data_IF_832568806095
#
_entry.id   IF_832568806095
#
_cell.length_a   1.000
_cell.length_b   1.000
_cell.length_c   1.000
_cell.angle_alpha   90.00
_cell.angle_beta   90.00
_cell.angle_gamma   90.00
#
_symmetry.space_group_name_H-M   'P 1'
#
loop_
_entity.id
_entity.type
_entity.pdbx_description
1 polymer ?
#
# COMPACT_ATOMS: atom_id res chain seq x y z
N UNK A 1 31.00 21.76 -33.49
CA UNK A 1 30.37 21.06 -32.40
C UNK A 1 29.10 21.52 -32.24
N UNK A 2 28.16 20.59 -32.55
CA UNK A 2 26.76 21.22 -32.35
C UNK A 2 25.79 20.70 -31.40
N UNK A 3 25.29 21.47 -30.52
CA UNK A 3 24.07 21.35 -29.60
C UNK A 3 23.29 20.60 -30.00
N UNK A 4 22.49 19.50 -29.33
CA UNK A 4 21.21 18.73 -29.40
C UNK A 4 19.96 19.60 -28.67
N UNK A 5 19.92 19.68 -30.22
CA UNK A 5 18.23 20.73 -30.14
C UNK A 5 17.27 19.38 -29.13
N UNK A 6 16.46 20.07 -28.30
CA UNK A 6 15.29 19.19 -27.54
C UNK A 6 14.28 19.38 -28.14
N UNK A 7 13.08 18.73 -28.41
CA UNK A 7 12.16 17.98 -29.34
C UNK A 7 10.74 18.95 -28.59
N UNK A 8 10.05 19.96 -29.00
CA UNK A 8 8.95 20.69 -28.85
C UNK A 8 8.10 19.84 -28.83
N UNK A 9 7.09 19.80 -27.54
CA UNK A 9 6.20 18.50 -27.04
C UNK A 9 5.06 19.09 -28.13
N UNK A 10 4.03 18.21 -28.61
CA UNK A 10 2.53 19.05 -29.65
C UNK A 10 1.47 19.51 -28.45
N UNK A 11 1.05 19.84 -29.18
CA UNK A 11 -0.24 20.89 -29.30
C UNK A 11 -1.74 20.09 -28.15
N UNK A 12 -1.94 21.17 -27.53
CA UNK A 12 -3.53 20.65 -26.72
C UNK A 12 -4.52 19.97 -26.95
N UNK A 13 -4.50 19.06 -25.93
CA UNK A 13 -5.54 18.49 -25.75
C UNK A 13 -7.15 18.58 -25.09
N UNK A 14 -8.37 18.19 -26.15
CA UNK A 14 -9.60 18.89 -25.95
C UNK A 14 -9.54 18.52 -25.01
N UNK A 15 -10.61 19.29 -23.85
CA UNK A 15 -10.90 18.75 -22.40
C UNK A 15 -12.46 18.01 -22.76
N UNK A 16 -12.01 16.62 -22.18
CA UNK A 16 -13.32 16.36 -21.84
C UNK A 16 -13.82 16.83 -20.27
N UNK A 17 -14.92 17.31 -20.86
CA UNK A 17 -15.89 17.81 -19.49
C UNK A 17 -17.02 16.17 -19.55
N UNK A 18 -16.26 15.78 -18.29
CA UNK A 18 -17.40 15.12 -17.17
C UNK A 18 -16.20 14.43 -15.89
N UNK A 19 -17.00 14.91 -15.13
CA UNK A 19 -17.17 14.75 -13.50
C UNK A 19 -18.21 14.96 -12.94
N UNK A 20 -19.14 13.83 -13.72
CA UNK A 20 -20.59 13.70 -12.50
C UNK A 20 -19.79 12.97 -11.14
N UNK A 21 -20.68 13.42 -10.29
CA UNK A 21 -21.04 13.52 -9.20
C UNK A 21 -20.66 12.01 -8.03
N UNK A 22 -19.93 12.17 -7.54
CA UNK A 22 -19.41 11.30 -6.18
C UNK A 22 -20.45 11.67 -5.57
N UNK A 23 -21.63 10.67 -5.38
CA UNK A 23 -22.68 10.55 -4.73
C UNK A 23 -22.69 9.87 -2.81
N UNK A 24 -23.06 11.24 -2.40
CA UNK A 24 -23.41 10.96 -0.69
C UNK A 24 -24.34 9.77 -0.79
N UNK A 25 -23.43 8.83 0.23
CA UNK A 25 -24.21 7.71 0.70
C UNK A 25 -24.60 7.85 1.74
N UNK A 26 -26.13 7.30 2.16
CA UNK A 26 -26.81 8.46 3.07
C UNK A 26 -26.81 6.99 3.79
N UNK A 27 -26.84 7.51 5.51
CA UNK A 27 -26.82 6.83 6.71
C UNK A 27 -28.39 6.10 6.71
N UNK A 28 -29.25 4.85 6.48
CA UNK A 28 -30.41 4.31 7.31
C UNK A 28 -30.04 3.54 7.86
N UNK A 29 -30.73 3.53 9.09
CA UNK A 29 -31.01 3.43 10.37
C UNK A 29 -32.41 2.17 10.11
N UNK A 30 -31.68 1.17 10.29
CA UNK A 30 -32.58 0.01 10.06
C UNK A 30 -32.66 -0.90 11.93
N UNK A 31 -33.42 -0.07 12.68
CA UNK A 31 -33.77 -1.05 13.51
C UNK A 31 -34.14 -2.85 13.11
N UNK A 32 -32.81 -3.63 13.61
CA UNK A 32 -34.10 -4.76 13.38
C UNK A 32 -33.35 -5.75 15.48
N UNK A 33 -34.64 -5.87 15.60
CA UNK A 33 -35.12 -6.92 16.74
C UNK A 33 -33.92 -7.61 16.81
N UNK A 34 -33.21 -7.59 17.64
CA UNK A 34 -32.38 -9.13 18.19
C UNK A 34 -33.19 -9.75 18.74
N UNK A 35 -33.64 -11.15 18.50
CA UNK A 35 -33.61 -12.09 19.78
C UNK A 35 -32.31 -12.94 20.08
N UNK A 36 -32.25 -12.58 21.61
CA UNK A 36 -31.38 -12.58 22.22
C UNK A 36 -31.81 -14.23 22.61
N UNK A 37 -30.72 -15.24 21.62
CA UNK A 37 -30.35 -16.32 21.59
C UNK A 37 -29.60 -16.59 22.90
N UNK A 38 -29.41 -16.74 23.87
CA UNK A 38 -28.32 -17.02 25.05
C UNK A 38 -28.17 -18.52 24.73
N UNK A 39 -27.70 -18.58 23.67
CA UNK A 39 -26.63 -19.94 23.24
C UNK A 39 -25.28 -19.54 23.97
N UNK A 40 -25.09 -20.65 25.49
CA UNK A 40 -23.71 -20.94 25.89
C UNK A 40 -22.46 -20.79 25.39
N UNK A 41 -21.99 -20.49 24.64
CA UNK A 41 -20.77 -20.47 23.76
C UNK A 41 -19.97 -21.05 24.75
N UNK A 42 -19.34 -22.27 24.30
CA UNK A 42 -18.40 -22.99 24.90
C UNK A 42 -17.29 -22.33 24.70
N UNK A 43 -16.02 -21.47 25.12
CA UNK A 43 -14.95 -20.96 24.89
C UNK A 43 -14.27 -21.85 24.76
N UNK A 44 -14.14 -22.20 23.28
CA UNK A 44 -12.74 -23.27 23.06
C UNK A 44 -11.81 -22.77 23.24
N UNK A 45 -11.05 -23.50 23.99
CA UNK A 45 -9.79 -23.44 24.68
C UNK A 45 -8.82 -22.73 24.16
N UNK A 46 -8.09 -21.20 25.02
CA UNK A 46 -7.71 -20.28 24.15
C UNK A 46 -6.22 -21.27 23.39
N UNK A 47 -5.78 -21.33 22.35
CA UNK A 47 -4.89 -21.73 22.01
C UNK A 47 -3.73 -21.04 22.36
N UNK A 48 -3.02 -21.61 23.42
CA UNK A 48 -1.64 -20.24 23.20
C UNK A 48 -1.04 -20.49 21.74
N UNK A 49 -0.67 -19.34 21.74
CA UNK A 49 0.47 -19.00 20.64
C UNK A 49 1.47 -19.84 21.14
N UNK A 50 2.19 -20.75 19.80
CA UNK A 50 3.56 -21.37 20.01
C UNK A 50 4.80 -20.48 19.76
N UNK A 51 5.65 -20.00 19.99
CA UNK A 51 6.92 -19.21 19.81
C UNK A 51 7.74 -19.64 17.88
N UNK A 52 7.90 -18.92 17.51
CA UNK A 52 8.09 -19.53 15.68
C UNK A 52 9.82 -19.95 16.24
N UNK A 53 10.36 -21.19 15.75
CA UNK A 53 11.61 -21.51 15.61
C UNK A 53 12.61 -20.22 15.28
N UNK A 54 13.64 -20.50 15.66
CA UNK A 54 14.87 -19.03 15.59
C UNK A 54 15.14 -20.09 14.17
N UNK A 55 15.13 -18.57 12.81
CA UNK A 55 16.06 -18.93 11.82
C UNK A 55 16.88 -17.78 11.25
N UNK A 56 17.77 -18.71 10.10
CA UNK A 56 19.51 -17.28 9.95
C UNK A 56 18.95 -17.63 8.32
N UNK A 57 18.23 -15.87 7.86
CA UNK A 57 17.91 -15.66 6.85
C UNK A 57 19.75 -15.45 6.34
N UNK A 58 20.75 -15.15 6.88
CA UNK A 58 21.95 -14.93 6.29
C UNK A 58 22.79 -16.10 5.36
N UNK A 59 22.02 -17.44 5.81
CA UNK A 59 22.51 -18.46 5.11
C UNK A 59 21.90 -18.92 3.89
N UNK A 60 20.99 -17.86 3.37
CA UNK A 60 19.88 -18.45 2.02
C UNK A 60 20.21 -18.04 1.14
N UNK A 61 20.67 -18.44 -0.07
CA UNK A 61 20.87 -18.29 -1.56
C UNK A 61 19.44 -19.00 -2.47
N UNK A 62 18.58 -17.71 -2.70
CA UNK A 62 17.52 -18.26 -4.01
C UNK A 62 18.23 -19.60 -4.80
N UNK A 63 17.06 -19.80 -5.61
CA UNK A 63 17.05 -20.43 -6.66
C UNK A 63 16.99 -19.98 -7.74
N UNK A 64 15.53 -19.76 -8.06
CA UNK A 64 14.60 -19.02 -9.18
C UNK A 64 13.98 -17.42 -9.08
N UNK A 65 13.76 -16.36 -9.97
CA UNK A 65 12.87 -15.76 -9.73
C UNK A 65 11.53 -16.09 -9.25
N UNK A 66 10.84 -16.01 -8.06
CA UNK A 66 9.90 -16.50 -7.71
C UNK A 66 8.79 -15.85 -8.92
N UNK A 67 8.11 -17.31 -9.62
CA UNK A 67 6.88 -16.53 -10.26
C UNK A 67 5.18 -17.01 -9.01
N UNK A 68 5.03 -16.10 -9.35
CA UNK A 68 3.71 -15.89 -8.54
C UNK A 68 2.97 -15.42 -9.36
N UNK A 69 1.34 -14.97 -8.45
CA UNK A 69 0.02 -14.21 -8.71
C UNK A 69 -0.27 -13.67 -7.95
N UNK A 70 -0.54 -12.20 -7.69
CA UNK A 70 -1.40 -11.62 -6.96
C UNK A 70 -2.99 -12.21 -7.58
N UNK A 71 -3.88 -12.47 -6.23
CA UNK A 71 -4.93 -12.28 -7.00
C UNK A 71 -6.33 -11.91 -5.99
N UNK A 72 -6.48 -11.04 -7.02
CA UNK A 72 -7.95 -10.03 -6.15
C UNK A 72 -8.79 -10.12 -6.40
N UNK A 73 -10.04 -9.92 -5.64
CA UNK A 73 -11.46 -9.59 -5.93
C UNK A 73 -12.69 -11.06 -5.64
N UNK A 74 -13.22 -11.27 -6.32
CA UNK A 74 -13.98 -12.42 -6.09
C UNK A 74 -13.35 -13.81 -5.60
N UNK A 75 -12.62 -14.12 -6.49
CA UNK A 75 -11.68 -15.67 -7.02
C UNK A 75 -10.94 -15.61 -5.70
N UNK A 76 -10.14 -14.08 -5.37
CA UNK A 76 -9.37 -13.92 -3.99
C UNK A 76 -10.18 -14.70 -2.61
N UNK A 77 -12.02 -14.14 -2.56
CA UNK A 77 -12.67 -14.54 -1.29
C UNK A 77 -12.66 -15.85 -1.57
N UNK A 78 -13.39 -16.31 -2.84
CA UNK A 78 -13.74 -17.70 -2.52
C UNK A 78 -12.45 -18.75 -2.54
N UNK A 79 -11.22 -18.45 -2.92
CA UNK A 79 -9.80 -19.39 -2.52
C UNK A 79 -9.68 -19.29 -1.16
N UNK A 80 -9.85 -18.26 -0.56
CA UNK A 80 -9.65 -17.89 1.08
C UNK A 80 -10.70 -18.87 2.06
N UNK A 81 -11.82 -18.69 1.47
CA UNK A 81 -13.05 -19.67 2.08
C UNK A 81 -12.42 -20.94 1.66
N UNK A 82 -12.41 -21.33 0.81
CA UNK A 82 -11.85 -23.33 0.07
C UNK A 82 -10.77 -23.74 1.03
N UNK A 83 -10.17 -22.67 1.30
CA UNK A 83 -8.67 -23.00 1.88
C UNK A 83 -9.04 -23.13 3.64
N UNK A 84 -9.36 -21.81 4.49
CA UNK A 84 -10.10 -22.07 5.96
C UNK A 84 -10.77 -23.22 5.70
N UNK A 85 -11.99 -23.94 4.67
CA UNK A 85 -12.53 -25.06 4.77
C UNK A 85 -11.78 -26.55 5.00
N UNK A 86 -10.55 -26.32 4.22
CA UNK A 86 -10.15 -27.49 3.84
C UNK A 86 -9.17 -27.85 4.76
N UNK A 87 -8.85 -26.50 5.65
CA UNK A 87 -7.59 -26.42 6.61
C UNK A 87 -7.21 -28.01 7.57
N UNK A 88 -6.54 -29.09 7.37
CA UNK A 88 -6.54 -30.02 8.09
C UNK A 88 -5.85 -29.35 9.37
N UNK A 89 -4.81 -28.65 9.69
CA UNK A 89 -4.55 -28.02 10.69
C UNK A 89 -4.62 -26.85 11.09
N UNK A 90 -4.73 -25.46 12.00
CA UNK A 90 -4.19 -24.43 12.16
C UNK A 90 -3.09 -24.61 13.31
N UNK A 91 -2.34 -23.55 13.32
CA UNK A 91 -1.69 -23.37 14.60
C UNK A 91 -1.18 -21.81 14.65
N UNK A 92 -1.54 -20.90 15.56
CA UNK A 92 -0.87 -19.76 16.26
C UNK A 92 0.45 -19.37 16.63
N UNK A 93 1.49 -19.07 15.64
CA UNK A 93 3.03 -18.42 16.17
C UNK A 93 3.36 -17.48 16.60
N UNK A 94 3.99 -16.94 17.52
CA UNK A 94 4.30 -15.66 17.99
C UNK A 94 5.57 -15.73 17.75
N UNK A 95 6.00 -14.38 17.20
CA UNK A 95 6.94 -13.69 17.06
C UNK A 95 8.13 -13.64 18.26
N UNK A 96 9.33 -13.09 18.27
CA UNK A 96 9.90 -12.46 19.25
C UNK A 96 9.06 -11.31 19.81
N UNK A 97 8.35 -10.09 19.49
CA UNK A 97 7.85 -8.97 19.66
C UNK A 97 6.31 -9.48 20.32
N UNK A 98 6.20 -11.05 20.17
CA UNK A 98 4.69 -11.46 20.63
C UNK A 98 3.42 -11.13 19.55
N UNK A 99 3.71 -10.45 18.74
CA UNK A 99 3.08 -10.69 17.06
C UNK A 99 2.59 -12.19 16.94
N UNK A 100 1.18 -12.05 16.70
CA UNK A 100 0.12 -13.67 16.69
C UNK A 100 0.22 -13.45 15.15
N UNK A 101 0.83 -14.42 14.48
CA UNK A 101 -0.02 -14.83 13.18
C UNK A 101 -0.32 -16.23 13.00
N UNK A 102 -1.31 -16.64 11.94
CA UNK A 102 -1.96 -18.00 11.72
C UNK A 102 -1.24 -19.21 10.52
N UNK A 103 -0.59 -20.03 10.94
CA UNK A 103 -0.15 -20.79 9.73
C UNK A 103 -1.04 -22.24 9.76
N UNK A 104 -1.49 -22.56 8.61
CA UNK A 104 -2.30 -23.52 8.71
C UNK A 104 -1.44 -24.71 7.53
N UNK A 105 -2.24 -26.23 7.71
CA UNK A 105 -2.03 -27.11 6.88
C UNK A 105 -3.07 -27.13 5.86
N UNK A 106 -2.70 -26.44 4.55
CA UNK A 106 -3.95 -26.57 3.69
C UNK A 106 -4.76 -28.05 3.44
N UNK A 107 -3.40 -29.20 3.72
CA UNK A 107 -3.84 -31.05 3.24
C UNK A 107 -3.04 -31.54 4.84
N UNK A 108 -3.50 -32.83 5.08
CA UNK A 108 -3.40 -34.26 5.65
C UNK A 108 -1.84 -34.43 5.37
N UNK A 109 -1.26 -34.29 3.93
CA UNK A 109 0.09 -34.73 3.85
C UNK A 109 1.64 -33.54 4.11
N UNK A 110 0.70 -32.29 4.60
CA UNK A 110 1.18 -31.22 4.52
C UNK A 110 2.31 -31.65 6.22
N UNK A 111 3.33 -31.57 6.53
CA UNK A 111 4.21 -32.07 7.91
C UNK A 111 4.35 -30.93 8.79
N UNK A 112 4.10 -31.07 10.40
CA UNK A 112 4.15 -30.01 11.19
C UNK A 112 5.53 -29.44 11.23
N UNK A 113 6.24 -30.01 10.66
CA UNK A 113 8.01 -29.00 10.48
C UNK A 113 8.00 -28.40 9.70
N UNK A 114 7.20 -28.46 8.54
CA UNK A 114 6.84 -27.31 7.36
C UNK A 114 6.29 -26.20 7.93
N UNK A 115 5.06 -26.21 8.72
CA UNK A 115 4.51 -25.19 9.33
C UNK A 115 5.28 -24.37 10.42
N UNK A 116 6.27 -24.73 11.18
CA UNK A 116 7.71 -24.31 11.95
C UNK A 116 8.77 -24.09 11.05
N UNK A 117 8.82 -24.44 9.81
CA UNK A 117 9.64 -23.71 8.84
C UNK A 117 9.04 -22.29 8.64
N UNK A 118 8.28 -22.14 8.10
CA UNK A 118 7.43 -21.32 7.69
C UNK A 118 7.37 -20.27 8.57
N UNK A 119 7.14 -20.92 9.83
CA UNK A 119 6.60 -19.81 11.11
C UNK A 119 8.06 -19.03 11.00
N UNK A 120 9.25 -20.05 11.06
CA UNK A 120 10.55 -19.18 11.87
C UNK A 120 10.80 -18.43 10.62
N UNK A 121 10.71 -18.76 9.33
CA UNK A 121 11.06 -18.03 8.13
C UNK A 121 10.63 -16.40 7.87
N UNK A 122 8.74 -16.30 8.50
CA UNK A 122 8.50 -15.00 8.81
C UNK A 122 9.05 -14.35 10.39
N UNK A 123 9.12 -14.79 11.06
CA UNK A 123 9.70 -14.61 12.29
C UNK A 123 11.03 -14.17 12.10
N UNK A 124 11.75 -14.66 11.28
CA UNK A 124 13.60 -14.16 11.29
C UNK A 124 13.02 -12.79 10.41
N UNK A 125 12.55 -12.77 9.27
CA UNK A 125 11.86 -11.65 7.91
C UNK A 125 11.66 -10.30 9.05
N UNK A 126 11.73 -9.47 8.19
CA UNK A 126 11.95 -7.65 8.19
C UNK A 126 10.44 -7.30 9.13
N UNK A 127 9.56 -7.32 9.84
CA UNK A 127 8.20 -7.14 9.81
C UNK A 127 8.03 -6.00 11.09
N UNK A 128 6.71 -5.66 11.32
CA UNK A 128 6.20 -5.05 12.09
C UNK A 128 4.34 -5.08 12.53
N UNK A 129 3.76 -4.69 13.22
CA UNK A 129 2.58 -5.56 13.25
C UNK A 129 1.85 -5.71 12.48
N UNK A 130 1.86 -5.39 11.08
CA UNK A 130 1.36 -5.73 9.41
C UNK A 130 1.70 -7.90 9.74
N UNK A 131 2.61 -8.20 10.59
CA UNK A 131 2.73 -9.68 10.47
C UNK A 131 1.10 -10.05 10.93
N UNK A 132 0.86 -9.61 11.82
CA UNK A 132 -0.50 -10.37 12.99
C UNK A 132 -1.73 -10.03 11.95
N UNK A 133 -1.74 -9.23 10.94
CA UNK A 133 -2.71 -9.92 9.45
C UNK A 133 -2.46 -10.87 9.06
N UNK A 134 -1.07 -11.45 8.77
CA UNK A 134 -1.14 -12.50 7.80
C UNK A 134 -1.76 -13.52 8.54
N UNK A 135 -2.45 -14.47 7.11
CA UNK A 135 -2.82 -16.01 7.47
C UNK A 135 -2.17 -16.36 5.97
N UNK A 136 -1.38 -17.74 6.55
CA UNK A 136 -0.63 -18.73 5.57
C UNK A 136 -1.44 -19.85 5.75
N UNK A 137 -1.24 -20.39 4.38
CA UNK A 137 -1.36 -22.01 4.48
C UNK A 137 -0.50 -22.65 3.11
N UNK A 138 -0.06 -23.66 3.98
CA UNK A 138 1.50 -24.32 3.55
C UNK A 138 0.58 -25.53 2.94
N UNK A 139 1.25 -26.13 1.46
CA UNK A 139 0.50 -27.13 0.88
C UNK A 139 1.41 -27.60 0.47
N UNK A 140 0.98 -28.89 -0.79
CA UNK A 140 2.30 -29.46 -1.49
C UNK A 140 2.30 -28.30 -2.96
N UNK A 141 3.59 -28.69 -3.57
CA UNK A 141 3.63 -28.14 -4.64
C UNK A 141 2.58 -28.66 -6.02
N UNK A 142 2.47 -29.51 -6.07
CA UNK A 142 1.06 -30.10 -7.04
C UNK A 142 0.09 -29.45 -6.80
N UNK A 143 -0.36 -28.49 -5.37
CA UNK A 143 -1.84 -27.96 -5.55
C UNK A 143 -1.67 -26.72 -5.50
N UNK A 144 -0.59 -25.88 -5.65
CA UNK A 144 -0.13 -24.33 -6.20
C UNK A 144 -0.88 -24.41 -7.59
N UNK A 145 -0.62 -24.96 -8.41
CA UNK A 145 -1.65 -24.73 -9.84
C UNK A 145 -2.67 -24.70 -9.50
N UNK A 146 -3.57 -25.07 -9.27
CA UNK A 146 -4.91 -24.95 -8.85
C UNK A 146 -5.53 -24.15 -7.57
N UNK A 147 -4.52 -23.66 -7.07
CA UNK A 147 -4.62 -22.36 -6.01
C UNK A 147 -4.63 -20.94 -6.67
N UNK A 148 -3.12 -20.91 -7.20
CA UNK A 148 -2.88 -20.17 -7.85
C UNK A 148 -2.79 -19.49 -8.87
N UNK A 149 -2.80 -20.80 -9.73
CA UNK A 149 -2.79 -20.87 -11.06
C UNK A 149 -1.47 -21.34 -12.24
N UNK A 150 -2.02 -21.93 -13.12
CA UNK A 150 -0.57 -22.40 -14.13
C UNK A 150 0.73 -21.54 -13.77
N UNK A 151 1.72 -21.94 -13.37
CA UNK A 151 3.62 -22.16 -13.48
C UNK A 151 3.58 -20.99 -12.06
N UNK A 152 2.15 -21.13 -11.50
CA UNK A 152 2.94 -19.85 -10.12
C UNK A 152 3.60 -21.16 -8.96
N UNK A 153 4.72 -20.69 -8.31
CA UNK A 153 5.01 -21.38 -7.41
C UNK A 153 4.07 -21.03 -5.96
N UNK A 154 3.66 -19.77 -5.45
CA UNK A 154 3.05 -19.32 -4.23
C UNK A 154 2.09 -18.50 -4.83
N UNK A 155 1.00 -17.93 -4.18
CA UNK A 155 0.15 -16.74 -4.18
C UNK A 155 -0.27 -15.74 -2.89
N UNK A 156 -0.20 -14.69 -3.48
CA UNK A 156 -0.41 -13.85 -1.91
C UNK A 156 -2.24 -13.30 -2.59
N UNK A 157 -3.15 -13.06 -1.29
CA UNK A 157 -4.59 -13.04 -1.71
C UNK A 157 -4.51 -11.73 -0.46
N UNK A 158 -4.99 -10.46 -0.91
CA UNK A 158 -5.41 -9.65 -0.17
C UNK A 158 -6.93 -9.91 0.18
N UNK A 159 -7.54 -9.26 1.54
CA UNK A 159 -8.65 -9.44 1.99
C UNK A 159 -9.85 -8.55 1.16
N UNK A 160 -9.38 -7.72 1.29
CA UNK A 160 -10.04 -6.17 0.81
C UNK A 160 -8.71 -5.31 0.04
N UNK A 161 -8.25 -5.24 -1.12
CA UNK A 161 -7.07 -4.50 -1.29
C UNK A 161 -7.14 -3.56 -1.64
N UNK A 162 -8.57 -2.71 -1.17
CA UNK A 162 -8.32 -1.34 -0.91
C UNK A 162 -8.66 -0.87 0.54
N UNK A 163 -9.08 -1.74 1.54
CA UNK A 163 -9.50 -1.14 2.68
C UNK A 163 -9.03 -2.29 3.80
N UNK A 164 -8.51 -3.53 3.57
CA UNK A 164 -7.84 -4.11 5.06
C UNK A 164 -6.28 -4.70 4.44
N UNK A 165 -5.58 -4.12 5.67
CA UNK A 165 -4.31 -5.07 6.07
C UNK A 165 -4.36 -6.48 6.23
N UNK A 166 -5.48 -7.33 6.75
CA UNK A 166 -5.62 -8.76 6.27
C UNK A 166 -5.66 -9.54 4.97
N UNK A 167 -4.39 -10.49 4.79
CA UNK A 167 -4.02 -11.20 3.47
C UNK A 167 -3.73 -12.63 3.98
N UNK A 168 -3.57 -13.71 3.08
CA UNK A 168 -3.61 -14.54 2.58
C UNK A 168 -2.67 -14.79 1.68
N UNK A 169 -1.52 -15.81 2.40
CA UNK A 169 -0.39 -16.33 1.32
C UNK A 169 -0.96 -18.17 1.09
N UNK A 170 -0.68 -18.43 -0.09
CA UNK A 170 -0.02 -20.18 -0.31
C UNK A 170 1.47 -20.54 -0.64
N UNK A 171 1.88 -21.44 -0.01
CA UNK A 171 3.34 -21.66 -0.35
C UNK A 171 3.42 -23.28 -0.48
N UNK A 172 4.37 -24.10 -1.10
CA UNK A 172 4.31 -25.10 -0.94
C UNK A 172 5.71 -25.59 -0.47
N UNK A 173 5.73 -26.52 0.83
CA UNK A 173 6.61 -26.97 1.72
C UNK A 173 7.73 -27.79 0.88
N UNK A 174 7.27 -28.11 -0.47
CA UNK A 174 8.43 -28.67 -0.87
C UNK A 174 8.80 -28.04 -2.35
N UNK A 175 9.01 -27.05 -2.35
CA UNK A 175 9.38 -26.10 -3.31
C UNK A 175 10.46 -25.77 -2.62
N UNK A 176 11.89 -26.35 -3.24
CA UNK A 176 13.38 -26.25 -3.54
C UNK A 176 13.13 -24.70 -2.97
N UNK A 177 13.33 -23.85 -3.63
CA UNK A 177 13.02 -22.32 -2.76
C UNK A 177 12.35 -21.67 -2.01
N UNK A 178 11.65 -22.06 -1.01
CA UNK A 178 10.80 -22.12 -0.15
C UNK A 178 10.83 -20.48 0.50
N UNK A 179 12.23 -20.69 1.30
CA UNK A 179 12.65 -19.50 1.60
C UNK A 179 12.70 -17.93 0.54
N UNK A 180 12.92 -18.14 -0.65
CA UNK A 180 12.55 -17.09 -1.28
C UNK A 180 11.08 -16.78 -1.62
N UNK A 181 10.57 -17.60 -1.71
CA UNK A 181 8.96 -17.85 -2.16
C UNK A 181 7.69 -17.09 -0.32
N UNK A 182 8.23 -17.90 0.68
CA UNK A 182 7.82 -17.07 1.69
C UNK A 182 8.18 -15.45 2.08
N UNK A 183 9.13 -15.33 1.40
CA UNK A 183 9.56 -13.68 2.04
C UNK A 183 8.95 -12.88 0.69
N UNK A 184 8.98 -13.26 -0.43
CA UNK A 184 8.90 -12.69 -1.77
C UNK A 184 7.16 -12.32 -1.11
N UNK A 185 5.73 -13.28 -0.82
CA UNK A 185 4.96 -13.36 -0.67
C UNK A 185 4.57 -12.33 0.60
N UNK A 186 5.72 -12.70 1.46
CA UNK A 186 5.47 -11.64 2.59
C UNK A 186 5.74 -10.31 2.51
N UNK A 187 6.62 -9.84 1.22
CA UNK A 187 7.22 -8.40 0.60
C UNK A 187 5.30 -7.99 0.33
N UNK A 188 4.80 -8.88 -0.55
CA UNK A 188 2.85 -8.15 -1.40
C UNK A 188 2.18 -8.34 0.06
N UNK A 189 2.42 -8.88 1.36
CA UNK A 189 1.80 -8.81 2.09
C UNK A 189 2.54 -7.31 2.78
N UNK A 190 3.26 -6.77 3.21
CA UNK A 190 4.07 -6.03 3.38
C UNK A 190 3.54 -4.91 2.28
N UNK A 191 3.20 -4.88 0.98
CA UNK A 191 2.84 -3.59 0.52
C UNK A 191 1.24 -3.15 0.26
N UNK A 192 0.38 -4.76 0.71
CA UNK A 192 -1.15 -4.41 1.41
C UNK A 192 -0.99 -3.76 2.31
N UNK A 193 0.29 -3.63 3.31
CA UNK A 193 -0.40 -2.99 4.63
C UNK A 193 0.56 -2.05 4.65
N UNK A 194 0.41 -1.45 3.84
CA UNK A 194 1.49 0.27 3.62
C UNK A 194 0.15 1.48 2.77
N UNK A 195 0.40 2.30 3.25
CA UNK A 195 -1.10 3.19 2.56
C UNK A 195 0.00 3.55 1.25
N UNK A 196 -0.11 3.30 0.21
CA UNK A 196 0.84 3.22 -0.67
C UNK A 196 0.29 4.31 -1.83
N UNK A 197 0.92 5.07 -2.97
CA UNK A 197 0.78 6.64 -3.57
C UNK A 197 0.41 6.09 -5.09
N UNK A 198 0.17 4.79 -5.43
CA UNK A 198 0.04 4.40 -7.26
C UNK A 198 -1.40 4.39 -7.27
N UNK A 199 -2.53 4.12 -6.36
CA UNK A 199 -3.57 4.02 -6.16
C UNK A 199 -4.16 5.85 -7.05
N UNK A 200 -2.86 6.55 -6.10
CA UNK A 200 -3.60 8.30 -6.49
C UNK A 200 -2.78 8.72 -7.65
N UNK A 201 -1.27 8.00 -8.42
CA UNK A 201 -0.80 8.50 -9.37
C UNK A 201 -0.94 7.73 -10.60
N UNK A 202 -1.69 6.14 -10.56
CA UNK A 202 -1.51 5.35 -11.74
C UNK A 202 -3.19 3.84 -11.35
N UNK A 203 -3.57 4.63 -10.31
CA UNK A 203 -5.11 3.94 -10.27
C UNK A 203 -4.75 2.20 -9.85
N UNK A 204 -3.69 2.03 -9.41
CA UNK A 204 -3.49 0.54 -8.61
C UNK A 204 -4.05 0.52 -7.54
N UNK A 205 -4.47 -0.82 -7.26
CA UNK A 205 -4.65 -1.21 -5.67
C UNK A 205 -3.66 -1.32 -4.82
N UNK A 206 -4.03 -0.98 -3.54
CA UNK A 206 -3.18 -0.94 -2.55
C UNK A 206 -1.77 -2.50 -2.27
N UNK A 207 -2.69 -3.51 -2.81
CA UNK A 207 -1.32 -4.86 -3.02
C UNK A 207 -0.82 -4.69 -4.38
N UNK A 208 -0.48 -3.72 -5.08
CA UNK A 208 -0.14 -4.00 -6.31
C UNK A 208 0.65 -2.38 -6.83
N UNK A 209 1.28 -1.51 -5.51
CA UNK A 209 1.49 -0.41 -5.97
C UNK A 209 2.58 0.31 -5.51
N UNK A 210 3.21 -0.31 -4.46
CA UNK A 210 4.27 -0.01 -3.61
C UNK A 210 4.55 0.78 -2.52
N UNK A 211 5.25 0.99 -1.44
CA UNK A 211 5.25 2.03 -0.51
C UNK A 211 5.72 3.28 -1.20
N UNK A 212 5.39 4.22 -0.23
CA UNK A 212 5.30 5.61 -0.59
C UNK A 212 6.89 5.90 -1.15
N UNK A 213 7.86 5.91 0.30
CA UNK A 213 9.27 6.55 -0.08
C UNK A 213 9.97 5.72 -1.22
N UNK A 214 9.53 4.32 -1.04
CA UNK A 214 10.00 3.24 -2.16
C UNK A 214 9.62 3.46 -3.28
N UNK A 215 8.60 4.05 -3.70
CA UNK A 215 8.36 4.56 -5.46
C UNK A 215 9.29 5.49 -5.53
N UNK A 216 8.72 6.51 -4.76
CA UNK A 216 9.76 7.84 -5.01
C UNK A 216 10.99 7.39 -5.17
N UNK A 217 11.76 6.59 -4.62
CA UNK A 217 13.15 6.63 -4.38
C UNK A 217 13.65 5.63 -5.86
N UNK A 218 12.95 4.37 -5.66
CA UNK A 218 12.62 3.79 -7.76
C UNK A 218 12.55 4.31 -8.87
N UNK A 219 12.07 5.35 -8.54
CA UNK A 219 10.97 6.18 -10.06
C UNK A 219 12.52 7.44 -10.40
N UNK A 220 12.83 7.87 -9.59
CA UNK A 220 14.30 8.62 -9.29
C UNK A 220 15.43 8.11 -9.68
N UNK A 221 15.97 6.74 -9.84
CA UNK A 221 16.95 5.50 -9.84
C UNK A 221 16.66 4.73 -11.12
N UNK A 222 15.62 4.31 -11.58
CA UNK A 222 15.27 3.47 -12.22
C UNK A 222 13.77 3.40 -13.35
N UNK A 223 13.41 4.92 -13.48
CA UNK A 223 12.09 5.42 -13.97
C UNK A 223 11.00 4.13 -14.01
N UNK A 224 10.97 4.15 -12.56
CA UNK A 224 9.57 2.77 -12.29
C UNK A 224 8.50 3.44 -12.71
N UNK A 225 8.18 4.65 -12.90
CA UNK A 225 6.71 5.03 -13.18
C UNK A 225 6.90 5.01 -14.68
N UNK A 226 7.93 4.92 -15.34
CA UNK A 226 7.45 4.68 -16.65
C UNK A 226 7.88 3.22 -17.07
N UNK A 227 8.26 2.50 -16.64
CA UNK A 227 9.00 0.97 -16.93
C UNK A 227 7.91 0.23 -16.56
N UNK A 228 7.40 0.39 -14.90
CA UNK A 228 6.67 -0.59 -13.99
C UNK A 228 5.02 -0.59 -14.73
N UNK A 229 4.17 -1.65 -14.39
CA UNK A 229 2.86 -1.58 -14.51
C UNK A 229 2.31 -2.18 -13.16
N UNK A 230 0.94 -1.54 -13.06
CA UNK A 230 -0.10 -2.05 -12.16
C UNK A 230 -1.42 -3.04 -12.76
N UNK A 231 -1.42 -3.30 -13.79
CA UNK A 231 -1.77 -4.63 -14.54
C UNK A 231 -1.12 -6.02 -14.25
N UNK A 232 -2.20 -7.04 -13.72
CA UNK A 232 -1.56 -8.38 -13.46
C UNK A 232 -1.35 -8.81 -14.48
N UNK A 233 -1.74 -8.54 -15.88
CA UNK A 233 -1.49 -9.26 -16.79
C UNK A 233 0.08 -8.50 -18.03
N UNK A 234 0.61 -7.79 -17.15
CA UNK A 234 1.57 -7.15 -17.91
C UNK A 234 2.76 -8.48 -17.82
N UNK A 235 3.95 -8.18 -18.18
CA UNK A 235 5.15 -9.42 -17.91
C UNK A 235 5.68 -9.17 -16.61
N UNK A 236 5.97 -10.45 -15.71
CA UNK A 236 6.05 -10.10 -14.33
C UNK A 236 7.01 -8.92 -14.03
N UNK A 237 8.25 -8.60 -14.66
CA UNK A 237 9.19 -8.24 -14.65
C UNK A 237 8.92 -6.24 -14.28
N UNK A 238 8.03 -6.31 -14.96
CA UNK A 238 7.00 -4.87 -14.85
C UNK A 238 6.06 -4.87 -14.15
N UNK A 239 5.67 -5.81 -13.39
CA UNK A 239 3.95 -5.84 -12.45
C UNK A 239 4.89 -4.78 -10.93
N UNK A 240 4.41 -3.55 -10.78
CA UNK A 240 5.26 -3.29 -9.68
C UNK A 240 5.14 -3.73 -8.65
N UNK A 241 4.11 -4.54 -8.27
CA UNK A 241 3.85 -5.18 -6.76
C UNK A 241 5.03 -5.90 -6.72
N UNK A 242 5.47 -6.91 -7.95
CA UNK A 242 6.54 -7.37 -8.42
C UNK A 242 8.01 -7.38 -7.97
N UNK A 243 7.84 -6.02 -8.68
CA UNK A 243 9.21 -5.43 -8.12
C UNK A 243 9.49 -4.74 -6.68
N UNK A 244 8.20 -4.35 -6.24
CA UNK A 244 8.00 -4.07 -4.75
C UNK A 244 8.74 -5.65 -3.95
N UNK A 245 8.21 -6.69 -3.98
CA UNK A 245 8.32 -8.06 -3.36
C UNK A 245 9.60 -8.64 -3.28
N UNK A 246 10.16 -8.46 -5.08
CA UNK A 246 11.65 -8.58 -4.76
C UNK A 246 12.69 -7.57 -3.85
N UNK A 247 12.15 -6.10 -3.83
CA UNK A 247 13.05 -5.63 -3.25
C UNK A 247 12.76 -5.62 -2.17
N UNK A 248 11.99 -5.97 -1.27
CA UNK A 248 11.76 -6.69 -0.35
C UNK A 248 12.73 -8.17 -0.05
N UNK A 249 12.37 -8.66 -0.61
CA UNK A 249 13.38 -9.66 -0.77
C UNK A 249 15.27 -9.69 -0.72
N UNK A 250 14.99 -8.15 -1.28
CA UNK A 250 16.62 -7.95 -1.46
C UNK A 250 16.74 -6.94 0.49
N UNK A 251 15.54 -6.49 1.01
CA UNK A 251 15.93 -5.71 2.27
C UNK A 251 16.26 -6.92 3.02
N UNK A 252 15.71 -8.15 2.68
CA UNK A 252 16.22 -9.03 4.24
C UNK A 252 17.17 -9.58 3.63
N UNK A 253 18.44 -9.18 2.61
CA UNK A 253 19.91 -9.72 2.20
C UNK A 253 19.77 -11.16 1.53
N UNK A 254 18.30 -11.29 0.47
CA UNK A 254 18.58 -12.25 -0.03
C UNK A 254 18.76 -12.23 -1.29
N UNK A 255 19.81 -11.61 -1.87
CA UNK A 255 20.20 -11.09 -3.51
C UNK A 255 20.32 -12.04 -4.24
N UNK A 256 19.63 -11.84 -5.51
CA UNK A 256 18.97 -12.39 -6.63
C UNK A 256 19.09 -11.54 -7.36
N UNK A 257 18.92 -10.66 -8.24
CA UNK A 257 18.34 -9.05 -8.27
C UNK A 257 18.74 -9.74 -9.68
N UNK A 258 19.37 -10.53 -10.17
CA UNK A 258 19.98 -10.48 -11.52
C UNK A 258 19.09 -10.94 -12.87
N UNK A 259 17.39 -10.75 -12.29
CA UNK A 259 16.10 -11.92 -12.39
C UNK A 259 15.10 -10.60 -12.71
N UNK A 260 15.23 -9.71 -12.46
CA UNK A 260 14.64 -8.42 -13.03
C UNK A 260 15.12 -7.87 -13.83
N UNK A 261 15.23 -8.20 -15.15
CA UNK A 261 16.18 -7.99 -16.05
C UNK A 261 15.72 -6.04 -16.46
N UNK A 262 14.86 -5.69 -16.50
CA UNK A 262 14.07 -4.09 -16.49
C UNK A 262 14.71 -2.84 -15.68
N UNK A 263 14.98 -3.57 -14.35
CA UNK A 263 15.35 -2.66 -13.29
C UNK A 263 16.67 -3.30 -12.92
N UNK A 264 17.47 -2.30 -12.51
CA UNK A 264 18.63 -2.67 -11.75
C UNK A 264 18.34 -3.02 -10.11
N UNK A 265 19.71 -3.32 -9.58
CA UNK A 265 19.40 -3.63 -7.88
C UNK A 265 18.91 -2.67 -7.79
N UNK A 266 18.23 -2.96 -6.19
CA UNK A 266 18.22 -1.68 -5.36
C UNK A 266 19.24 -0.79 -4.87
N UNK A 267 19.22 0.14 -5.10
CA UNK A 267 20.39 0.78 -4.37
C UNK A 267 20.02 0.75 -3.14
N UNK A 268 21.04 1.26 -2.06
CA UNK A 268 21.00 1.38 -0.02
C UNK A 268 19.62 2.59 -0.06
N UNK A 269 19.75 3.52 -0.90
CA UNK A 269 18.99 4.30 -0.60
C UNK A 269 17.07 3.97 -1.20
N UNK A 270 16.66 2.80 -2.23
CA UNK A 270 15.73 2.78 -1.76
C UNK A 270 15.40 1.22 -0.94
N UNK A 271 16.62 0.57 -0.55
CA UNK A 271 16.30 -0.67 0.80
C UNK A 271 16.19 0.11 1.72
N UNK A 272 16.58 1.61 2.31
CA UNK A 272 16.33 2.49 3.11
C UNK A 272 14.99 3.09 3.12
N UNK A 273 14.78 3.77 2.17
CA UNK A 273 13.57 3.91 2.07
C UNK A 273 12.17 2.85 2.21
N UNK A 274 12.34 1.51 1.79
CA UNK A 274 11.38 0.69 1.99
C UNK A 274 11.41 0.15 3.70
N UNK A 275 12.68 -0.21 4.24
CA UNK A 275 12.45 -0.28 5.71
C UNK A 275 12.00 1.12 6.32
N UNK A 276 12.07 2.28 5.92
CA UNK A 276 11.22 3.54 6.83
C UNK A 276 9.94 3.58 6.76
N UNK A 277 9.26 2.90 5.40
CA UNK A 277 8.17 2.91 4.96
C UNK A 277 7.04 1.58 6.08
N UNK A 278 8.14 1.01 6.40
CA UNK A 278 7.59 -0.28 7.41
C UNK A 278 7.62 0.29 8.62
N UNK A 279 9.03 0.87 9.18
CA UNK A 279 9.14 1.32 10.30
C UNK A 279 8.23 2.32 10.70
N UNK A 280 7.96 3.46 10.17
CA UNK A 280 7.07 4.37 9.99
C UNK A 280 6.14 4.90 8.86
N UNK A 281 5.27 3.63 9.06
CA UNK A 281 4.07 3.86 7.88
C UNK A 281 3.29 5.06 8.02
N UNK A 282 3.10 5.21 6.73
CA UNK A 282 2.17 6.64 6.74
C UNK A 282 0.63 6.76 7.06
N UNK A 283 0.25 7.49 7.76
CA UNK A 283 -1.05 7.86 8.85
C UNK A 283 -1.38 9.10 7.92
N UNK A 284 -3.00 8.93 7.08
CA UNK A 284 -3.39 9.74 6.95
C UNK A 284 -3.88 10.51 7.65
N UNK A 285 -3.71 12.18 7.55
CA UNK A 285 -4.42 12.71 8.44
C UNK A 285 -5.25 14.00 7.87
N UNK A 286 -6.23 14.11 8.22
CA UNK A 286 -7.30 15.27 8.24
C UNK A 286 -7.46 16.44 9.55
N UNK A 287 -7.86 17.53 8.89
CA UNK A 287 -7.70 18.85 10.40
C UNK A 287 -8.62 19.85 9.17
N UNK A 288 -9.39 20.20 10.13
CA UNK A 288 -10.31 21.18 9.68
C UNK A 288 -10.02 22.37 10.64
N UNK A 289 -10.09 23.91 9.69
CA UNK A 289 -9.13 25.02 10.42
C UNK A 289 -10.27 26.20 9.83
N UNK A 290 -10.91 26.86 10.55
CA UNK A 290 -12.06 27.91 10.51
C UNK A 290 -11.21 28.91 11.28
N UNK A 291 -11.71 30.35 10.52
CA UNK A 291 -11.30 31.52 10.03
C UNK A 291 -12.08 32.83 9.79
N UNK A 292 -11.76 33.92 10.01
CA UNK A 292 -12.39 34.78 9.22
C UNK A 292 -11.87 36.00 8.25
N UNK A 293 -12.40 36.00 6.84
CA UNK A 293 -11.93 37.30 5.87
C UNK A 293 -12.52 38.48 6.42
N UNK A 294 -11.14 39.01 7.21
CA UNK A 294 -11.20 40.48 7.82
C UNK A 294 -11.02 41.77 6.85
N UNK A 295 -10.09 41.20 5.54
CA UNK A 295 -9.42 42.13 4.74
C UNK A 295 -9.36 41.75 3.58
N UNK A 296 -8.89 41.90 2.60
CA UNK A 296 -8.63 42.12 0.98
C UNK A 296 -7.00 41.48 1.44
N UNK A 297 -6.53 40.07 0.45
CA UNK A 297 -4.55 39.81 0.48
C UNK A 297 -4.83 38.51 1.22
N UNK A 298 -3.78 38.46 2.15
CA UNK A 298 -3.41 37.05 2.57
C UNK A 298 -4.32 37.20 3.81
N UNK A 299 -5.06 36.52 3.77
CA UNK A 299 -6.03 36.55 5.53
C UNK A 299 -5.58 35.52 6.37
N UNK A 300 -4.89 34.25 5.58
CA UNK A 300 -3.53 33.32 6.66
C UNK A 300 -2.67 32.42 5.84
N UNK A 301 -1.59 32.28 6.82
CA UNK A 301 -0.80 31.35 6.28
C UNK A 301 -0.90 30.29 7.19
N UNK A 302 -0.52 28.88 6.45
CA UNK A 302 -0.58 27.61 7.18
C UNK A 302 0.64 27.32 6.65
N UNK A 303 1.47 26.58 7.40
CA UNK A 303 2.74 25.68 7.39
C UNK A 303 2.18 24.29 7.48
N UNK A 304 3.05 23.65 6.43
CA UNK A 304 2.75 22.35 6.56
C UNK A 304 3.88 21.47 6.56
N UNK A 305 4.32 20.86 7.25
CA UNK A 305 5.86 19.54 6.97
C UNK A 305 5.24 18.69 7.11
N UNK A 306 5.94 17.87 5.87
CA UNK A 306 5.51 16.52 5.31
C UNK A 306 7.20 16.05 5.32
N UNK A 307 7.00 14.70 6.28
CA UNK A 307 8.59 13.89 6.14
C UNK A 307 8.57 12.69 5.02
N UNK A 308 7.09 12.64 4.26
CA UNK A 308 7.11 11.82 2.97
C UNK A 308 6.33 12.31 2.27
N UNK A 309 6.51 11.36 0.97
CA UNK A 309 5.95 12.43 -0.37
C UNK A 309 4.55 11.67 -0.12
N UNK A 310 3.56 13.02 -0.44
CA UNK A 310 2.19 12.93 0.35
C UNK A 310 1.65 14.07 -0.73
N UNK A 311 0.35 13.20 -0.92
CA UNK A 311 -0.72 14.30 -1.78
C UNK A 311 -1.79 15.01 -0.70
N UNK A 312 -1.40 15.89 -0.79
CA UNK A 312 -2.21 16.95 -0.60
C UNK A 312 -3.18 17.72 -1.23
N UNK A 313 -4.54 17.59 -0.46
CA UNK A 313 -5.52 18.05 -0.78
C UNK A 313 -6.20 18.73 0.20
N UNK A 314 -6.75 19.97 -0.07
CA UNK A 314 -7.40 20.89 0.59
C UNK A 314 -8.26 21.74 -0.08
N UNK A 315 -9.69 22.23 0.50
CA UNK A 315 -10.90 22.13 0.59
C UNK A 315 -11.34 23.58 1.04
N UNK A 316 -11.17 24.57 1.03
CA UNK A 316 -11.76 26.17 1.31
C UNK A 316 -13.44 26.40 0.84
N UNK A 317 -13.63 26.54 2.18
CA UNK A 317 -15.54 27.45 2.11
C UNK A 317 -15.62 28.14 2.89
N UNK A 318 -16.40 29.12 2.21
CA UNK A 318 -16.53 30.40 2.87
C UNK A 318 -18.11 31.17 2.64
N UNK A 319 -18.59 32.26 3.06
CA UNK A 319 -19.26 32.64 2.77
C UNK A 319 -20.28 32.54 0.91
N UNK A 320 -21.47 32.71 0.80
CA UNK A 320 -21.69 32.73 -0.61
C UNK A 320 -20.88 33.66 -1.75
N UNK A 321 -21.07 35.30 -1.02
CA UNK A 321 -20.77 35.96 -1.64
C UNK A 321 -19.39 36.20 -1.32
N UNK A 322 -18.51 35.67 -0.71
CA UNK A 322 -16.84 35.88 -0.76
C UNK A 322 -15.94 35.35 -1.77
N UNK A 323 -14.99 36.24 -2.15
CA UNK A 323 -14.14 35.80 -3.55
C UNK A 323 -12.75 34.89 -2.59
N UNK A 324 -12.61 33.43 -2.64
CA UNK A 324 -11.40 33.19 -1.84
C UNK A 324 -10.43 32.47 -3.31
N UNK A 325 -9.28 32.99 -2.69
CA UNK A 325 -8.41 31.98 -3.44
C UNK A 325 -7.19 31.20 -2.41
N UNK A 326 -6.70 29.83 -2.82
CA UNK A 326 -6.36 29.10 -2.20
C UNK A 326 -5.12 28.65 -3.39
N UNK A 327 -3.73 29.06 -2.32
CA UNK A 327 -2.24 28.64 -3.10
C UNK A 327 -1.43 27.94 -2.33
N UNK A 328 -0.99 26.86 -2.93
CA UNK A 328 0.62 26.29 -2.48
C UNK A 328 1.63 26.39 -2.74
N UNK A 329 2.77 26.70 -1.57
CA UNK A 329 3.63 27.14 -2.41
C UNK A 329 4.67 25.68 -1.59
N UNK A 330 5.88 25.76 -2.28
CA UNK A 330 7.13 24.93 -2.08
C UNK A 330 7.99 25.47 -0.89
N UNK A 331 9.04 24.37 -0.85
CA UNK A 331 9.94 25.31 0.44
C UNK A 331 10.80 26.13 -0.02
N UNK A 332 10.94 26.72 -1.07
CA UNK A 332 11.80 27.89 -1.28
C UNK A 332 11.18 28.84 -2.72
N UNK A 333 10.23 28.28 -2.91
CA UNK A 333 9.68 29.26 -4.20
C UNK A 333 8.72 30.46 -3.61
N UNK A 334 9.27 31.05 -4.45
CA UNK A 334 8.37 32.58 -3.96
C UNK A 334 7.17 32.46 -5.48
N UNK A 335 6.87 31.51 -6.60
CA UNK A 335 5.86 31.07 -6.86
C UNK A 335 5.09 30.15 -6.38
N UNK A 336 3.81 30.37 -6.22
CA UNK A 336 2.88 28.74 -6.20
C UNK A 336 2.88 27.79 -6.79
N UNK A 337 3.54 26.37 -6.69
CA UNK A 337 3.28 25.08 -6.95
C UNK A 337 2.10 24.55 -7.48
N UNK A 338 0.70 25.06 -6.82
CA UNK A 338 -0.31 24.96 -7.39
C UNK A 338 -1.29 26.35 -6.87
N UNK A 339 -2.16 26.40 -7.13
CA UNK A 339 -3.34 27.29 -7.69
C UNK A 339 -5.08 26.92 -7.47
N UNK A 340 -6.01 27.18 -6.80
CA UNK A 340 -7.33 26.86 -6.81
C UNK A 340 -7.54 27.35 -8.40
N UNK A 341 -8.34 26.50 -8.91
CA UNK A 341 -9.24 26.66 -10.06
C UNK A 341 -10.47 27.54 -10.61
N UNK A 342 -10.88 27.54 -9.41
CA UNK A 342 -12.25 28.67 -9.18
C UNK A 342 -12.30 29.83 -8.62
N UNK A 343 -13.04 30.45 -8.92
CA UNK A 343 -13.44 31.90 -8.18
C UNK A 343 -14.70 31.64 -7.53
N UNK A 344 -15.05 31.86 -6.41
CA UNK A 344 -15.94 31.93 -5.26
C UNK A 344 -15.83 31.86 -4.02
N UNK A 345 -16.60 31.28 -3.42
CA UNK A 345 -16.90 30.65 -2.16
C UNK A 345 -16.41 29.16 -1.62
N UNK A 346 -16.08 28.32 -2.94
CA UNK A 346 -15.94 26.71 -2.72
C UNK A 346 -14.27 26.87 -3.75
N UNK A 347 -13.31 26.77 -2.77
CA UNK A 347 -11.75 26.57 -3.29
C UNK A 347 -11.15 25.73 -3.13
N UNK A 348 -10.59 24.54 -4.08
CA UNK A 348 -10.10 23.09 -4.04
C UNK A 348 -8.66 23.66 -4.50
N UNK A 349 -7.91 22.75 -3.72
CA UNK A 349 -6.24 22.10 -4.05
C UNK A 349 -5.82 20.81 -4.16
N UNK A 350 -5.63 19.86 -4.90
CA UNK A 350 -5.02 18.78 -4.67
C UNK A 350 -3.33 18.48 -5.41
N UNK A 351 -2.38 18.61 -4.68
CA UNK A 351 -1.18 18.62 -4.96
C UNK A 351 -0.44 16.99 -4.41
N UNK A 352 0.02 16.47 -5.18
CA UNK A 352 1.66 15.59 -4.80
C UNK A 352 2.79 16.42 -4.39
N UNK A 353 2.42 16.25 -3.39
CA UNK A 353 4.64 17.44 -2.98
C UNK A 353 5.55 15.65 -2.27
N UNK A 354 6.77 16.02 -2.73
CA UNK A 354 7.69 15.48 -2.14
C UNK A 354 7.80 15.88 -0.56
N UNK A 355 8.68 15.41 0.62
CA UNK A 355 9.22 15.70 1.36
C UNK A 355 9.78 17.34 1.76
N UNK A 356 9.07 17.77 2.69
CA UNK A 356 9.41 18.91 3.06
C UNK A 356 8.38 20.17 3.85
N UNK A 357 8.52 21.53 3.60
CA UNK A 357 8.06 22.63 4.69
C UNK A 357 7.22 23.48 3.26
N UNK A 358 6.20 23.50 3.34
CA UNK A 358 5.12 23.58 3.03
C UNK A 358 4.39 24.91 3.09
N UNK A 359 4.10 26.15 2.27
CA UNK A 359 3.07 27.10 2.64
C UNK A 359 1.69 26.90 1.83
N UNK A 360 0.26 27.02 2.76
CA UNK A 360 -0.91 27.11 2.03
C UNK A 360 -1.05 28.55 2.49
N UNK A 361 -1.43 29.99 1.36
CA UNK A 361 -2.11 30.65 1.63
C UNK A 361 -3.71 30.48 1.14
N UNK A 362 -4.50 31.23 2.17
CA UNK A 362 -5.93 31.37 1.97
C UNK A 362 -6.01 32.91 1.68
N UNK A 363 -6.19 33.64 0.71
CA UNK A 363 -6.60 35.42 -0.01
C UNK A 363 -7.86 35.24 0.24
N UNK A 364 -8.22 36.93 0.31
CA UNK A 364 -9.85 36.99 0.15
C UNK A 364 -9.47 37.96 -0.83
N UNK A 365 -10.27 37.83 -1.62
CA UNK A 365 -10.33 39.04 -3.02
C UNK A 365 -11.59 39.59 -2.79
N UNK A 366 -13.02 39.64 -2.52
CA UNK A 366 -13.75 40.29 -1.62
C UNK A 366 -14.47 39.77 -0.51
N UNK A 367 -15.65 40.61 0.09
CA UNK A 367 -15.99 40.18 0.98
C UNK A 367 -15.69 39.42 2.03
N UNK A 368 -15.98 39.99 3.19
CA UNK A 368 -15.63 39.26 4.85
C UNK A 368 -16.69 38.20 4.95
N UNK A 369 -16.15 37.58 6.18
CA UNK A 369 -17.02 36.50 6.64
C UNK A 369 -16.50 34.91 7.10
N UNK A 370 -16.95 34.47 7.62
CA UNK A 370 -16.56 33.06 8.30
C UNK A 370 -15.68 32.28 7.13
N UNK A 371 -14.56 31.42 7.06
CA UNK A 371 -14.05 30.21 6.15
C UNK A 371 -14.20 29.04 6.87
N UNK A 372 -14.45 28.15 6.26
CA UNK A 372 -13.57 26.77 6.81
C UNK A 372 -12.64 26.08 5.24
N UNK A 373 -11.76 26.18 5.98
CA UNK A 373 -10.43 25.26 5.15
C UNK A 373 -10.54 23.86 5.65
N UNK A 374 -10.81 22.79 5.50
CA UNK A 374 -10.79 21.11 5.67
C UNK A 374 -8.95 20.60 4.46
N UNK A 375 -8.40 20.41 5.35
CA UNK A 375 -6.91 19.66 4.73
C UNK A 375 -7.17 18.45 4.95
N UNK A 376 -6.49 17.81 4.25
CA UNK A 376 -5.99 16.72 4.13
C UNK A 376 -4.32 16.27 3.57
N UNK A 377 -3.75 15.48 4.33
CA UNK A 377 -2.65 13.96 3.99
C UNK A 377 -2.99 13.17 3.41
N UNK A 378 -2.77 12.84 2.56
CA UNK A 378 -3.06 11.68 1.64
C UNK A 378 -1.67 11.05 1.08
#
# INVERSE_FOLDING_TARGET
>A
MSRPHLPRAPRRVRRVRDVGAIALVLALASATMASASAGAQVRAPEQRARPAPPFDLSRVTALGPIRDRVIVGDRSAQLRRSALARAAQAVVYADSARREFTIAAGEPSVPAAALDAVAGILAATYHREELAHLSVTVVPSSSIPALCGAGAQACYLPKDPDRSFDGQMFVAFDDPDLVHAVVHEYGHHVDNSLLNLAHLMRRCTYAADGSRRWMVARALEDDLLRLGACDPQAEWQRQLAEVFAEDYVALNGIDEWNRIALFAPPSRNVLRALAIDIDEPFVPSQRTIRGRVTRIGVVRRLVVHLTVPTFLLAELRGPRRAELDLRLYGPSRRRPIERSSHRGSRESLAQFVLPGRYTIEIRGRRAGGQWKLWLAKF
#
